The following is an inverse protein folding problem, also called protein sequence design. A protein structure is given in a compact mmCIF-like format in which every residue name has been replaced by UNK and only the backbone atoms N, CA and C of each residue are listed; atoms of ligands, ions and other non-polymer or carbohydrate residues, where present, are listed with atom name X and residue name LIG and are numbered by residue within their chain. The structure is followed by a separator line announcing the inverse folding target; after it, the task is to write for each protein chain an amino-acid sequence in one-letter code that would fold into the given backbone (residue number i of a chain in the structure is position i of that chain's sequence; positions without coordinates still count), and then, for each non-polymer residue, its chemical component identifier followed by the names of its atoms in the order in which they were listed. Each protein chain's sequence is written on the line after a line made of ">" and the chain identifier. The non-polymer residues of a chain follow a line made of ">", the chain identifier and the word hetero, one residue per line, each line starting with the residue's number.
data_IF_972306949977
#
_entry.id   IF_972306949977
#
_cell.length_a   1.000
_cell.length_b   1.000
_cell.length_c   1.000
_cell.angle_alpha   90.00
_cell.angle_beta   90.00
_cell.angle_gamma   90.00
#
_symmetry.space_group_name_H-M   'P 1'
#
loop_
_entity.id
_entity.type
_entity.pdbx_description
1 polymer ?
#
# COMPACT_ATOMS: atom_id res chain seq x y z
N UNK A 1 -47.81 6.39 51.03
CA UNK A 1 -46.55 7.26 51.85
C UNK A 1 -45.89 5.98 51.99
N UNK A 2 -44.47 5.97 51.46
CA UNK A 2 -43.32 6.81 51.19
C UNK A 2 -42.35 6.02 49.98
N UNK A 3 -41.94 6.38 48.90
CA UNK A 3 -41.16 6.01 48.57
C UNK A 3 -40.07 5.95 48.76
N UNK A 4 -38.90 4.91 48.26
CA UNK A 4 -37.64 4.91 48.59
C UNK A 4 -37.10 4.59 47.02
N UNK A 5 -36.83 4.97 46.27
CA UNK A 5 -35.92 5.36 45.29
C UNK A 5 -34.75 4.53 44.82
N UNK A 6 -34.25 3.56 44.77
CA UNK A 6 -33.01 3.12 44.79
C UNK A 6 -32.58 3.72 43.35
N UNK A 7 -32.02 4.74 43.65
CA UNK A 7 -30.79 5.09 42.35
C UNK A 7 -29.94 4.35 42.22
N UNK A 8 -30.20 3.46 40.81
CA UNK A 8 -29.06 2.45 39.84
C UNK A 8 -28.53 3.73 39.18
N UNK A 9 -27.53 4.41 40.09
CA UNK A 9 -26.56 5.11 38.60
C UNK A 9 -25.78 4.26 38.05
N UNK A 10 -26.01 4.03 37.17
CA UNK A 10 -26.01 3.87 35.51
C UNK A 10 -24.26 4.63 35.26
N UNK A 11 -23.36 3.71 35.53
CA UNK A 11 -21.86 3.95 34.98
C UNK A 11 -21.72 4.08 33.69
N UNK A 12 -21.47 5.58 33.34
CA UNK A 12 -21.23 6.04 31.72
C UNK A 12 -20.36 5.20 31.67
N UNK A 13 -19.99 4.04 31.02
CA UNK A 13 -19.10 3.65 30.43
C UNK A 13 -18.58 4.57 29.50
N UNK A 14 -17.53 5.24 29.51
CA UNK A 14 -16.61 5.52 28.47
C UNK A 14 -16.18 5.05 26.76
N UNK A 15 -16.24 3.47 27.36
CA UNK A 15 -16.10 3.01 25.89
C UNK A 15 -17.64 2.94 25.14
N UNK A 16 -18.15 2.99 25.60
CA UNK A 16 -19.84 3.14 24.91
C UNK A 16 -20.47 4.12 24.60
N UNK A 17 -19.45 5.41 24.85
CA UNK A 17 -20.53 6.89 25.10
C UNK A 17 -19.76 7.09 23.49
N UNK A 18 -20.41 6.65 22.64
CA UNK A 18 -20.37 7.39 20.80
C UNK A 18 -22.05 7.26 20.51
N UNK A 19 -22.42 8.58 20.47
CA UNK A 19 -23.27 8.80 19.93
C UNK A 19 -23.19 8.29 18.08
N UNK A 20 -21.80 8.28 17.59
CA UNK A 20 -21.64 8.34 16.46
C UNK A 20 -21.52 6.92 15.52
N UNK A 21 -21.68 5.90 16.82
CA UNK A 21 -21.87 4.18 15.86
C UNK A 21 -23.08 4.47 15.81
N UNK A 22 -24.35 4.68 15.95
CA UNK A 22 -25.68 5.16 15.44
C UNK A 22 -25.93 5.98 13.79
N UNK A 23 -24.79 6.68 13.62
CA UNK A 23 -25.14 7.22 12.55
C UNK A 23 -23.86 6.93 11.24
N UNK A 24 -23.23 6.19 11.53
CA UNK A 24 -22.29 5.55 10.54
C UNK A 24 -22.52 4.66 9.49
N UNK A 25 -22.18 5.67 7.85
CA UNK A 25 -22.88 5.02 6.87
C UNK A 25 -21.79 3.83 6.68
N UNK A 26 -20.81 3.18 7.46
CA UNK A 26 -20.41 1.97 7.43
C UNK A 26 -20.73 1.05 8.48
N UNK A 27 -21.19 -0.35 8.24
CA UNK A 27 -21.52 -1.26 9.20
C UNK A 27 -20.77 -2.40 9.81
N UNK A 28 -20.16 -2.52 8.34
CA UNK A 28 -19.13 -3.86 8.60
C UNK A 28 -17.53 -3.07 7.96
N UNK A 29 -16.91 -2.40 8.51
CA UNK A 29 -15.85 -2.03 8.90
C UNK A 29 -14.93 -2.88 8.10
N UNK A 30 -14.91 -4.33 8.72
CA UNK A 30 -13.52 -5.15 8.75
C UNK A 30 -13.72 -6.04 7.10
N UNK A 31 -14.80 -5.47 6.41
CA UNK A 31 -14.38 -5.51 4.52
C UNK A 31 -13.92 -4.63 3.93
N UNK A 32 -13.84 -3.41 5.02
CA UNK A 32 -12.73 -2.61 3.98
C UNK A 32 -11.10 -2.43 4.63
N UNK A 33 -11.03 -3.46 5.43
CA UNK A 33 -9.65 -3.73 6.18
C UNK A 33 -8.88 -4.45 5.12
N UNK A 34 -7.64 -3.93 4.65
CA UNK A 34 -6.41 -4.03 3.70
C UNK A 34 -6.21 -5.53 4.25
N UNK A 35 -6.31 -6.10 5.32
CA UNK A 35 -5.82 -7.35 6.05
C UNK A 35 -6.86 -8.23 6.19
N UNK A 36 -7.90 -8.22 5.96
CA UNK A 36 -9.25 -8.70 5.98
C UNK A 36 -8.90 -10.00 5.10
N UNK A 37 -8.73 -11.53 5.11
CA UNK A 37 -8.73 -12.33 4.35
C UNK A 37 -10.58 -12.89 3.87
N UNK A 38 -11.04 -11.83 2.63
CA UNK A 38 -12.42 -12.51 2.61
C UNK A 38 -12.44 -13.91 1.85
N UNK A 39 -13.84 -14.15 2.10
CA UNK A 39 -14.33 -15.43 1.62
C UNK A 39 -13.82 -15.59 0.15
N UNK A 40 -13.48 -17.12 -0.51
CA UNK A 40 -13.38 -17.60 -1.46
C UNK A 40 -14.04 -16.33 -2.95
N UNK A 41 -15.07 -16.60 -2.40
CA UNK A 41 -16.24 -15.77 -3.53
C UNK A 41 -16.27 -14.44 -3.63
N UNK A 42 -15.19 -13.71 -2.85
CA UNK A 42 -15.20 -12.12 -2.73
C UNK A 42 -13.83 -12.52 -2.90
N UNK A 43 -13.04 -12.88 -3.77
CA UNK A 43 -11.33 -13.32 -4.47
C UNK A 43 -11.58 -12.68 -6.10
N UNK A 44 -11.70 -11.74 -6.12
CA UNK A 44 -12.14 -11.17 -7.72
C UNK A 44 -11.14 -10.78 -8.58
N UNK A 45 -11.10 -11.80 -9.78
CA UNK A 45 -10.19 -11.39 -11.23
C UNK A 45 -8.70 -11.78 -10.74
N UNK A 46 -9.07 -12.98 -9.92
CA UNK A 46 -7.64 -14.04 -9.70
C UNK A 46 -7.69 -15.34 -9.86
N UNK A 47 -9.01 -16.14 -10.44
CA UNK A 47 -9.50 -17.23 -10.47
C UNK A 47 -8.16 -17.92 -11.21
N UNK A 48 -7.60 -17.99 -12.20
CA UNK A 48 -6.14 -18.21 -12.86
C UNK A 48 -5.10 -18.35 -12.15
N UNK A 49 -5.13 -17.57 -11.42
CA UNK A 49 -3.60 -17.64 -10.36
C UNK A 49 -3.91 -18.50 -9.49
N UNK A 50 -5.06 -18.17 -8.59
CA UNK A 50 -5.66 -19.54 -7.72
C UNK A 50 -5.74 -20.78 -7.90
N UNK A 51 -5.80 -21.13 -9.38
CA UNK A 51 -5.82 -22.28 -9.91
C UNK A 51 -4.12 -23.17 -10.27
N UNK A 52 -3.48 -21.71 -10.53
CA UNK A 52 -2.37 -22.27 -10.43
C UNK A 52 -1.48 -22.28 -9.23
N UNK A 53 -1.74 -21.44 -7.90
CA UNK A 53 -1.20 -21.57 -7.36
C UNK A 53 -1.88 -23.25 -6.56
N UNK A 54 -2.78 -23.20 -6.70
CA UNK A 54 -3.45 -24.61 -6.26
C UNK A 54 -2.87 -26.17 -6.67
N UNK A 55 -2.65 -25.57 -7.68
CA UNK A 55 -2.28 -26.88 -8.90
C UNK A 55 -0.65 -27.25 -8.21
N UNK A 56 0.22 -25.92 -7.81
CA UNK A 56 0.80 -26.37 -7.19
C UNK A 56 1.48 -26.94 -6.06
N UNK A 57 0.28 -26.88 -4.92
CA UNK A 57 0.46 -26.96 -3.68
C UNK A 57 -0.87 -28.69 -3.83
N UNK A 58 -1.17 -29.06 -4.44
CA UNK A 58 -1.71 -30.46 -4.75
C UNK A 58 -0.98 -31.55 -4.73
N UNK A 59 0.60 -31.87 -4.58
CA UNK A 59 1.88 -32.38 -4.39
C UNK A 59 1.30 -32.46 -2.86
N UNK A 60 1.30 -31.28 -2.11
CA UNK A 60 0.88 -31.46 -1.04
C UNK A 60 0.03 -32.45 -0.17
N UNK A 61 -0.69 -31.80 -0.65
CA UNK A 61 -2.62 -32.21 -0.40
C UNK A 61 -2.07 -34.00 -0.83
N UNK A 62 -1.67 -34.56 -1.86
CA UNK A 62 -1.14 -35.99 -2.05
C UNK A 62 0.25 -36.56 -1.16
N UNK A 63 0.64 -36.03 -0.31
CA UNK A 63 1.89 -36.69 0.31
C UNK A 63 2.52 -36.75 -0.48
N UNK A 64 2.65 -36.35 -2.61
CA UNK A 64 3.75 -35.98 -3.07
C UNK A 64 5.00 -34.70 -2.54
N UNK A 65 6.17 -34.70 -2.84
CA UNK A 65 7.39 -33.90 -2.33
C UNK A 65 7.24 -32.35 -3.28
N UNK A 66 6.76 -31.42 -3.09
CA UNK A 66 6.15 -30.27 -3.44
C UNK A 66 7.27 -29.40 -4.07
N UNK A 67 6.97 -29.14 -5.17
CA UNK A 67 7.97 -28.35 -6.15
C UNK A 67 8.22 -26.89 -5.80
N UNK A 68 8.81 -25.97 -5.54
CA UNK A 68 9.39 -24.25 -5.15
C UNK A 68 8.60 -23.96 -6.16
N UNK A 69 8.24 -22.69 -5.49
CA UNK A 69 7.70 -21.96 -7.23
C UNK A 69 7.31 -20.53 -6.32
N UNK A 70 7.55 -19.25 -7.25
CA UNK A 70 7.56 -17.66 -6.66
C UNK A 70 6.79 -17.45 -7.48
N UNK A 71 5.94 -16.49 -6.66
CA UNK A 71 4.74 -15.24 -6.69
C UNK A 71 5.06 -13.89 -6.92
N UNK A 72 4.86 -13.62 -8.34
CA UNK A 72 5.65 -11.84 -8.68
C UNK A 72 4.52 -10.96 -9.20
N UNK A 73 4.73 -9.62 -8.60
CA UNK A 73 3.57 -8.63 -8.91
C UNK A 73 4.13 -7.21 -7.94
N UNK A 74 3.30 -6.49 -8.97
CA UNK A 74 3.33 -4.64 -8.17
C UNK A 74 2.86 -5.37 -6.39
N UNK A 75 2.74 -4.35 -6.20
CA UNK A 75 2.52 -4.26 -4.70
C UNK A 75 0.45 -4.35 -5.00
N UNK A 76 -0.66 -4.50 -4.01
CA UNK A 76 -1.49 -4.78 -4.06
C UNK A 76 -2.34 -4.93 -5.08
N UNK A 77 -1.47 -6.29 -6.27
CA UNK A 77 -2.26 -7.08 -6.84
C UNK A 77 -2.70 -8.59 -6.39
N UNK A 78 -3.11 -8.65 -5.47
CA UNK A 78 -3.39 -9.37 -4.62
C UNK A 78 -2.60 -10.82 -4.68
N UNK A 79 -1.37 -11.04 -4.15
CA UNK A 79 -0.26 -12.15 -4.31
C UNK A 79 -0.50 -12.69 -2.83
N UNK A 80 -0.16 -11.70 -2.06
CA UNK A 80 -0.56 -12.41 -0.16
C UNK A 80 -1.87 -13.02 0.43
N UNK A 81 -3.24 -12.40 -0.70
CA UNK A 81 -4.57 -12.52 -0.93
C UNK A 81 -4.69 -13.84 -0.95
N UNK A 82 -4.01 -14.56 -2.15
CA UNK A 82 -4.11 -15.77 -2.87
C UNK A 82 -3.12 -16.57 -2.51
N UNK A 83 -2.28 -16.44 -2.10
CA UNK A 83 -1.10 -17.39 -1.35
C UNK A 83 -2.05 -18.07 0.20
N UNK A 84 -2.49 -16.88 0.39
CA UNK A 84 -3.10 -17.24 2.18
C UNK A 84 -4.18 -18.34 2.00
N UNK A 85 -5.16 -17.63 0.79
CA UNK A 85 -6.44 -18.14 0.50
C UNK A 85 -6.35 -19.87 0.64
N UNK A 86 -5.29 -19.96 -0.46
CA UNK A 86 -5.12 -21.43 -1.31
C UNK A 86 -4.05 -22.06 -0.27
N UNK A 87 -3.18 -21.72 0.57
CA UNK A 87 -2.99 -22.28 1.60
C UNK A 87 -3.25 -22.65 2.78
N UNK A 88 -4.38 -21.75 3.32
CA UNK A 88 -5.36 -22.14 4.04
C UNK A 88 -6.13 -23.65 3.84
N UNK A 89 -6.90 -23.24 2.79
CA UNK A 89 -7.23 -24.50 1.73
C UNK A 89 -6.54 -25.56 1.82
N UNK A 90 -4.93 -25.62 1.31
CA UNK A 90 -4.25 -26.53 1.03
C UNK A 90 -4.01 -27.32 2.38
N UNK A 91 -3.85 -26.71 3.80
CA UNK A 91 -4.02 -26.92 4.41
C UNK A 91 -4.60 -27.57 5.51
N UNK A 92 -5.97 -27.59 4.99
CA UNK A 92 -7.57 -27.72 5.75
C UNK A 92 -7.61 -28.96 5.18
N UNK A 93 -7.30 -29.50 3.31
CA UNK A 93 -7.26 -30.49 2.76
C UNK A 93 -6.49 -31.89 3.27
N UNK A 94 -5.37 -30.99 3.26
CA UNK A 94 -4.31 -32.20 3.87
C UNK A 94 -4.42 -32.40 5.63
N UNK A 95 -4.67 -31.99 6.00
CA UNK A 95 -5.47 -32.41 7.54
C UNK A 95 -6.55 -33.28 7.69
N UNK A 96 -7.56 -33.21 6.82
CA UNK A 96 -8.60 -33.89 6.18
C UNK A 96 -8.14 -35.44 5.96
N UNK A 97 -6.77 -35.43 4.94
CA UNK A 97 -5.79 -36.88 4.33
C UNK A 97 -4.93 -37.00 5.15
N UNK A 98 -4.78 -36.81 6.67
CA UNK A 98 -3.73 -37.40 7.56
C UNK A 98 -2.72 -36.48 7.31
N UNK A 99 -2.31 -35.44 6.06
CA UNK A 99 -1.12 -34.96 6.06
C UNK A 99 -0.61 -34.03 6.83
N UNK A 100 0.59 -33.93 6.82
CA UNK A 100 1.14 -32.49 8.33
C UNK A 100 1.31 -31.44 7.20
N UNK A 101 0.72 -30.16 7.50
CA UNK A 101 1.50 -29.32 5.69
C UNK A 101 1.81 -27.97 6.95
N UNK A 102 3.20 -27.70 6.32
CA UNK A 102 3.92 -26.20 6.82
C UNK A 102 4.15 -25.56 5.49
N UNK A 103 2.97 -24.61 5.86
CA UNK A 103 3.22 -23.12 4.79
C UNK A 103 4.31 -21.79 5.24
N UNK A 104 5.45 -22.12 4.92
CA UNK A 104 6.24 -20.95 5.05
C UNK A 104 6.41 -19.94 4.22
N UNK A 105 5.51 -18.80 4.23
CA UNK A 105 5.30 -17.67 3.46
C UNK A 105 6.57 -16.05 4.06
N UNK A 106 7.59 -15.74 3.08
CA UNK A 106 8.34 -14.77 3.86
C UNK A 106 8.29 -13.75 2.31
N UNK A 107 7.71 -12.43 2.95
CA UNK A 107 7.60 -11.11 1.94
C UNK A 107 8.93 -9.89 2.58
N UNK A 108 9.45 -9.67 1.92
CA UNK A 108 10.25 -8.87 1.70
C UNK A 108 11.02 -8.22 0.43
N UNK A 109 10.88 -7.16 0.00
CA UNK A 109 11.43 -6.89 -1.52
C UNK A 109 13.17 -6.28 -1.72
N UNK A 110 14.12 -7.27 -1.35
CA UNK A 110 15.06 -6.42 -1.91
C UNK A 110 15.77 -7.48 -3.31
N UNK A 111 16.56 -6.83 -3.75
CA UNK A 111 16.95 -7.28 -5.14
C UNK A 111 17.63 -8.71 -5.06
N UNK A 112 16.32 -9.63 -4.66
CA UNK A 112 17.40 -10.81 -4.35
C UNK A 112 17.73 -11.86 -5.78
N UNK A 113 17.52 -11.20 -6.96
CA UNK A 113 17.37 -12.09 -7.93
C UNK A 113 18.96 -11.35 -8.56
N UNK A 114 19.20 -10.13 -8.54
CA UNK A 114 20.30 -9.99 -9.09
C UNK A 114 21.56 -10.23 -7.84
N UNK A 115 21.15 -10.58 -6.49
CA UNK A 115 21.99 -11.04 -5.97
C UNK A 115 22.21 -12.70 -5.33
N UNK A 116 21.41 -13.39 -6.14
CA UNK A 116 21.03 -14.27 -6.01
C UNK A 116 22.57 -15.53 -7.20
N UNK A 117 22.99 -16.45 -6.82
CA UNK A 117 23.85 -16.84 -7.56
C UNK A 117 22.95 -17.95 -8.15
N UNK A 118 23.55 -18.51 -9.13
CA UNK A 118 22.67 -19.53 -10.49
C UNK A 118 22.42 -20.79 -9.75
N UNK A 119 23.23 -21.30 -8.82
CA UNK A 119 22.72 -22.34 -8.06
C UNK A 119 21.14 -21.99 -7.19
N UNK A 120 21.53 -21.33 -6.32
CA UNK A 120 20.22 -20.72 -5.40
C UNK A 120 18.92 -20.26 -6.26
N UNK A 121 19.14 -19.76 -7.99
CA UNK A 121 17.94 -19.73 -8.67
C UNK A 121 17.89 -21.35 -8.93
N UNK A 122 18.23 -21.91 -9.55
CA UNK A 122 18.47 -23.67 -9.89
C UNK A 122 17.02 -24.07 -8.77
N UNK A 123 17.45 -24.12 -7.47
CA UNK A 123 16.79 -24.51 -6.62
C UNK A 123 15.96 -24.04 -6.14
N UNK A 124 15.37 -22.94 -6.35
CA UNK A 124 13.63 -22.23 -6.44
C UNK A 124 13.05 -22.14 -7.47
N UNK A 125 13.45 -23.34 -8.37
CA UNK A 125 12.54 -23.62 -9.71
C UNK A 125 12.39 -22.11 -10.75
N UNK A 126 12.31 -22.98 -11.69
CA UNK A 126 11.58 -22.06 -12.90
C UNK A 126 10.58 -21.32 -12.69
N UNK A 127 9.28 -22.34 -12.12
CA UNK A 127 8.06 -21.86 -12.20
C UNK A 127 7.32 -20.75 -11.18
N UNK A 128 7.43 -19.70 -12.19
CA UNK A 128 7.17 -18.30 -11.73
C UNK A 128 5.61 -18.01 -12.37
N UNK A 129 5.16 -17.25 -11.19
CA UNK A 129 3.88 -17.50 -11.34
C UNK A 129 3.61 -15.37 -11.25
N UNK A 130 2.92 -14.66 -12.39
CA UNK A 130 2.94 -13.53 -12.49
C UNK A 130 1.57 -12.67 -12.36
N UNK A 131 1.31 -12.12 -11.37
CA UNK A 131 0.23 -11.01 -10.57
C UNK A 131 -0.06 -10.09 -11.09
N UNK A 132 -0.74 -9.34 -12.50
CA UNK A 132 -0.69 -8.60 -13.42
C UNK A 132 -1.53 -7.36 -12.19
N UNK A 133 -1.22 -6.15 -12.53
CA UNK A 133 -2.01 -4.84 -12.38
C UNK A 133 -3.47 -5.62 -12.44
N UNK A 134 -4.57 -4.78 -11.33
CA UNK A 134 -5.58 -4.65 -11.69
C UNK A 134 -6.41 -4.01 -12.65
N UNK A 135 -7.12 -4.24 -13.74
CA UNK A 135 -7.50 -3.28 -14.30
C UNK A 135 -8.93 -2.28 -14.16
N UNK A 136 -9.26 -1.29 -14.53
CA UNK A 136 -10.16 -0.56 -13.96
C UNK A 136 -11.89 -1.82 -13.65
N UNK A 137 -12.21 -2.27 -14.69
CA UNK A 137 -13.36 -3.17 -14.58
C UNK A 137 -12.95 -4.46 -13.12
N UNK A 138 -12.01 -4.99 -13.26
CA UNK A 138 -11.76 -5.71 -11.92
C UNK A 138 -11.53 -4.96 -10.95
N UNK A 139 -11.23 -3.48 -10.61
CA UNK A 139 -10.92 -2.85 -9.38
C UNK A 139 -12.60 -2.62 -8.78
N UNK A 140 -13.61 -2.25 -10.00
CA UNK A 140 -14.81 -2.02 -9.52
C UNK A 140 -15.42 -3.18 -9.19
N UNK A 141 -15.30 -4.67 -9.64
CA UNK A 141 -16.03 -5.47 -9.14
C UNK A 141 -15.39 -6.03 -7.93
N UNK A 142 -14.40 -5.36 -7.62
CA UNK A 142 -13.88 -5.61 -6.20
C UNK A 142 -14.17 -5.12 -5.53
N UNK A 143 -14.49 -3.40 -5.52
CA UNK A 143 -15.39 -2.46 -4.65
C UNK A 143 -16.96 -2.92 -5.15
N UNK A 144 -17.36 -3.00 -5.82
CA UNK A 144 -18.95 -3.66 -5.77
C UNK A 144 -19.24 -4.93 -4.89
N UNK A 145 -18.05 -5.88 -4.70
CA UNK A 145 -18.39 -7.01 -3.67
C UNK A 145 -18.21 -6.37 -2.30
N UNK A 146 -17.82 -5.71 -2.15
CA UNK A 146 -17.72 -4.96 -0.69
C UNK A 146 -18.65 -3.63 -0.33
N UNK A 147 -19.57 -3.73 -1.52
CA UNK A 147 -20.57 -2.17 -0.91
C UNK A 147 -21.47 -2.53 -0.01
N UNK A 148 -21.56 -4.01 0.36
CA UNK A 148 -22.36 -4.44 1.55
C UNK A 148 -21.19 -3.95 2.79
N UNK A 149 -20.55 -3.51 2.69
CA UNK A 149 -19.78 -3.30 3.84
C UNK A 149 -20.58 -1.55 4.37
N UNK A 150 -21.48 -1.34 3.39
CA UNK A 150 -22.06 0.07 3.83
C UNK A 150 -23.63 0.22 4.19
N UNK A 151 -24.07 0.80 5.00
CA UNK A 151 -25.92 0.68 4.99
C UNK A 151 -26.55 0.53 3.24
N UNK A 152 -27.70 0.34 3.33
CA UNK A 152 -28.50 0.04 2.30
C UNK A 152 -28.32 1.82 1.35
N UNK A 153 -28.47 2.18 0.30
CA UNK A 153 -28.40 3.11 -0.32
C UNK A 153 -27.65 4.36 0.40
N UNK A 154 -26.35 3.94 1.18
CA UNK A 154 -25.86 4.98 1.43
C UNK A 154 -24.47 5.02 0.71
N UNK A 155 -24.21 4.53 -0.61
CA UNK A 155 -23.38 4.81 -1.65
C UNK A 155 -24.31 5.44 -2.57
N UNK A 156 -23.52 6.59 -3.28
CA UNK A 156 -24.06 7.19 -4.62
C UNK A 156 -23.78 6.09 -5.59
N UNK A 157 -24.45 6.29 -7.01
CA UNK A 157 -23.82 5.54 -8.26
C UNK A 157 -22.32 5.60 -8.82
N UNK A 158 -22.35 6.76 -8.63
CA UNK A 158 -20.95 6.72 -9.01
C UNK A 158 -19.81 6.86 -8.32
N UNK A 159 -20.12 6.41 -6.73
CA UNK A 159 -18.69 6.20 -6.08
C UNK A 159 -18.04 5.05 -6.19
N UNK A 160 -18.71 4.40 -6.82
CA UNK A 160 -18.03 2.96 -6.85
C UNK A 160 -16.81 3.20 -8.40
N UNK A 161 -17.83 3.69 -9.66
CA UNK A 161 -16.98 3.61 -11.09
C UNK A 161 -15.88 4.61 -10.73
N UNK A 162 -15.83 6.16 -10.15
CA UNK A 162 -15.06 6.88 -10.00
C UNK A 162 -13.93 6.51 -8.83
N UNK A 163 -13.85 5.31 -8.01
CA UNK A 163 -12.70 5.22 -7.11
C UNK A 163 -12.03 3.99 -7.80
N UNK A 164 -12.75 3.19 -8.77
CA UNK A 164 -11.99 2.01 -9.42
C UNK A 164 -11.30 2.85 -10.24
N UNK A 165 -12.04 3.81 -11.26
CA UNK A 165 -11.03 4.59 -12.17
C UNK A 165 -9.58 5.26 -11.55
N UNK A 166 -9.77 5.84 -10.21
CA UNK A 166 -8.77 6.79 -9.89
C UNK A 166 -7.42 5.22 -9.70
N UNK A 167 -8.10 4.17 -8.69
CA UNK A 167 -6.93 3.24 -8.74
C UNK A 167 -6.35 2.38 -9.65
N UNK A 168 -6.98 2.49 -10.42
CA UNK A 168 -6.91 1.50 -12.44
C UNK A 168 -5.85 2.64 -12.56
N UNK A 169 -5.80 4.35 -12.40
CA UNK A 169 -4.67 5.10 -13.10
C UNK A 169 -3.30 4.99 -12.38
N UNK A 170 -3.40 4.79 -11.28
CA UNK A 170 -2.20 4.55 -10.43
C UNK A 170 -2.10 2.96 -9.99
N UNK A 171 -1.33 2.55 -11.28
CA UNK A 171 -1.13 0.87 -11.47
C UNK A 171 -1.79 -0.39 -10.62
N UNK A 172 -3.00 0.00 -10.43
CA UNK A 172 -4.21 -0.91 -10.24
C UNK A 172 -4.00 -1.85 -8.67
N UNK A 173 -3.64 -1.00 -7.55
CA UNK A 173 -3.38 -1.57 -6.56
C UNK A 173 -4.79 -1.74 -5.71
N UNK A 174 -5.36 -2.93 -5.68
CA UNK A 174 -6.76 -2.85 -4.93
C UNK A 174 -6.92 -2.69 -3.34
N UNK A 175 -5.75 -2.68 -2.65
CA UNK A 175 -5.47 -1.89 -1.16
C UNK A 175 -5.71 -0.22 -1.28
N UNK A 176 -5.43 0.27 -2.36
CA UNK A 176 -5.52 1.65 -2.51
C UNK A 176 -6.95 1.91 -2.69
N UNK A 177 -7.90 1.19 -3.81
CA UNK A 177 -9.19 1.57 -4.03
C UNK A 177 -9.95 0.92 -2.88
N UNK A 178 -9.66 0.45 -1.92
CA UNK A 178 -10.78 -0.15 -0.55
C UNK A 178 -10.39 1.02 0.42
N UNK A 179 -9.33 1.28 0.58
CA UNK A 179 -8.89 2.10 1.73
C UNK A 179 -9.16 4.06 0.81
N UNK A 180 -9.34 4.22 -0.39
CA UNK A 180 -9.93 5.34 -0.50
C UNK A 180 -11.73 5.03 -0.33
N UNK A 181 -12.16 4.35 -0.69
CA UNK A 181 -13.73 3.88 -0.40
C UNK A 181 -13.73 3.93 1.48
N UNK A 182 -13.13 3.38 2.12
CA UNK A 182 -13.02 3.70 3.43
C UNK A 182 -13.20 4.84 3.99
N UNK A 183 -12.51 5.45 3.51
CA UNK A 183 -11.68 6.96 4.26
C UNK A 183 -13.15 7.82 3.58
N UNK A 184 -13.37 7.45 2.36
CA UNK A 184 -14.65 8.67 2.16
C UNK A 184 -16.02 8.29 2.84
N UNK A 185 -16.20 6.88 3.09
CA UNK A 185 -17.11 6.85 4.32
C UNK A 185 -16.64 7.00 5.64
N UNK A 186 -15.98 7.03 6.26
CA UNK A 186 -15.63 7.97 7.13
C UNK A 186 -15.75 9.33 6.95
N UNK A 187 -15.31 9.77 6.11
CA UNK A 187 -15.52 11.22 5.94
C UNK A 187 -16.94 11.65 5.91
N UNK A 188 -17.52 11.22 4.69
CA UNK A 188 -19.32 11.45 5.20
C UNK A 188 -19.79 10.75 6.04
N UNK A 189 -19.51 10.04 6.79
CA UNK A 189 -20.05 9.66 8.41
C UNK A 189 -19.71 10.82 9.14
N UNK A 190 -18.23 11.27 9.37
CA UNK A 190 -17.63 12.98 9.96
C UNK A 190 -18.89 13.73 9.87
N UNK A 191 -19.24 13.83 8.74
CA UNK A 191 -20.11 15.87 7.89
C UNK A 191 -21.50 15.31 8.36
N UNK A 192 -21.34 14.09 8.87
CA UNK A 192 -22.97 13.43 9.22
C UNK A 192 -24.38 13.04 7.65
N UNK A 193 -23.36 12.98 6.60
CA UNK A 193 -24.10 13.27 5.53
C UNK A 193 -24.95 11.52 5.02
N UNK A 194 -25.96 11.71 4.65
CA UNK A 194 -26.86 10.94 4.68
C UNK A 194 -26.19 9.86 3.47
N UNK A 195 -25.46 10.40 2.32
CA UNK A 195 -24.91 9.44 1.49
C UNK A 195 -22.95 9.37 1.18
N UNK A 196 -22.16 8.73 0.55
CA UNK A 196 -20.97 8.50 0.03
C UNK A 196 -21.18 9.39 -1.57
N UNK A 197 -20.90 10.71 -1.57
CA UNK A 197 -20.44 10.88 -2.65
C UNK A 197 -19.18 11.00 -3.66
N UNK A 198 -19.12 11.38 -4.77
CA UNK A 198 -17.98 11.60 -5.61
C UNK A 198 -17.02 12.89 -4.64
N UNK A 199 -18.10 13.91 -3.90
CA UNK A 199 -16.54 15.13 -3.42
C UNK A 199 -15.54 13.97 -2.36
N UNK A 200 -16.55 13.17 -1.64
CA UNK A 200 -15.72 12.57 -0.62
C UNK A 200 -14.85 11.60 -0.94
N UNK A 201 -14.94 11.25 -2.04
CA UNK A 201 -13.88 10.49 -2.94
C UNK A 201 -12.54 11.16 -3.06
N UNK A 202 -13.12 12.33 -3.77
CA UNK A 202 -11.72 13.27 -4.11
C UNK A 202 -11.07 13.57 -2.91
N UNK A 203 -12.03 14.12 -2.17
CA UNK A 203 -10.82 14.29 -0.34
C UNK A 203 -10.27 12.82 0.31
N UNK A 204 -11.16 12.02 0.26
CA UNK A 204 -10.70 10.36 0.72
C UNK A 204 -9.03 10.09 -0.17
N UNK A 205 -8.91 10.61 -1.53
CA UNK A 205 -7.87 9.88 -2.30
C UNK A 205 -6.86 11.11 -1.93
N UNK A 206 -7.22 12.64 -2.03
CA UNK A 206 -6.19 13.67 -1.04
C UNK A 206 -5.31 13.54 0.43
N UNK A 207 -6.56 12.60 1.06
CA UNK A 207 -6.31 12.24 2.03
C UNK A 207 -5.13 11.12 2.70
N UNK A 208 -5.57 10.12 1.92
CA UNK A 208 -4.48 9.07 1.87
C UNK A 208 -3.59 8.90 1.18
N UNK A 209 -3.36 9.98 0.16
CA UNK A 209 -1.96 10.56 -0.20
C UNK A 209 -1.07 11.04 0.93
N UNK A 210 -1.48 12.05 2.02
CA UNK A 210 -1.34 12.88 2.83
C UNK A 210 -1.00 11.61 3.71
N UNK A 211 -1.82 10.62 4.12
CA UNK A 211 -1.88 9.98 5.65
C UNK A 211 -0.45 8.75 5.25
N UNK A 212 -0.15 8.33 3.83
CA UNK A 212 0.99 7.27 3.33
C UNK A 212 2.00 8.26 3.59
N UNK A 213 2.11 9.43 2.87
CA UNK A 213 3.73 10.18 2.58
C UNK A 213 3.85 10.26 4.43
N UNK A 214 3.11 10.50 5.31
CA UNK A 214 3.18 11.07 6.81
C UNK A 214 3.81 9.64 7.23
N UNK A 215 3.19 8.28 6.32
CA UNK A 215 3.52 7.18 7.67
C UNK A 215 5.22 6.83 7.02
N UNK A 216 5.13 6.87 5.82
CA UNK A 216 6.18 6.94 5.06
C UNK A 216 7.48 7.89 5.90
N UNK A 217 7.84 8.82 5.49
CA UNK A 217 8.71 9.88 6.12
C UNK A 217 8.69 9.76 7.35
N UNK A 218 7.61 9.46 8.42
CA UNK A 218 8.32 8.90 9.98
C UNK A 218 9.02 8.04 10.19
N UNK A 219 8.87 7.08 9.41
CA UNK A 219 9.39 5.97 9.43
C UNK A 219 10.98 6.10 8.73
N UNK A 220 11.28 6.98 7.99
CA UNK A 220 12.63 7.16 7.10
C UNK A 220 14.10 7.26 8.47
N UNK A 221 15.14 6.75 8.02
CA UNK A 221 16.04 7.58 8.72
C UNK A 221 16.12 9.04 8.49
N UNK A 222 17.47 9.52 9.12
CA UNK A 222 17.46 10.75 9.27
C UNK A 222 18.12 11.08 7.79
N UNK A 223 19.15 10.71 7.46
CA UNK A 223 19.97 11.34 5.99
C UNK A 223 19.12 10.89 4.98
N UNK A 224 18.12 9.96 5.14
CA UNK A 224 17.17 10.03 3.97
C UNK A 224 16.41 10.72 3.83
N UNK A 225 15.76 11.88 5.29
CA UNK A 225 14.76 12.80 5.39
C UNK A 225 15.66 14.19 4.84
N UNK A 226 16.78 14.29 5.40
CA UNK A 226 17.68 15.17 4.77
C UNK A 226 18.12 15.38 2.71
N UNK A 227 18.18 14.13 2.48
CA UNK A 227 18.36 14.04 0.72
C UNK A 227 16.57 14.27 0.35
N UNK A 228 15.67 14.19 0.74
CA UNK A 228 14.09 14.65 0.72
C UNK A 228 13.96 16.01 0.94
N UNK A 229 14.30 16.85 1.97
CA UNK A 229 14.86 18.27 2.65
C UNK A 229 15.82 18.52 1.28
N UNK A 230 16.90 18.20 0.92
CA UNK A 230 17.79 18.58 -0.13
C UNK A 230 16.98 18.67 -1.35
N UNK A 231 16.00 18.03 -1.73
CA UNK A 231 15.45 18.15 -3.37
C UNK A 231 14.18 18.65 -3.06
N UNK A 232 13.50 18.78 -2.13
CA UNK A 232 12.43 19.81 -1.48
C UNK A 232 12.82 21.51 -1.56
N UNK A 233 13.94 21.78 -0.87
CA UNK A 233 14.39 23.22 -1.04
C UNK A 233 15.19 23.51 -2.73
N UNK A 234 15.35 22.10 -3.44
CA UNK A 234 15.76 22.82 -4.85
C UNK A 234 14.56 22.94 -5.20
N UNK A 235 13.80 22.16 -5.22
CA UNK A 235 12.41 22.57 -5.80
C UNK A 235 12.25 23.96 -5.88
N UNK A 236 12.07 23.92 -4.55
CA UNK A 236 11.47 25.46 -4.15
C UNK A 236 11.68 26.68 -4.94
N UNK A 237 13.46 26.22 -5.15
CA UNK A 237 14.29 27.79 -5.61
C UNK A 237 14.52 28.17 -7.34
N UNK A 238 13.68 26.96 -8.03
CA UNK A 238 13.64 26.93 -9.49
C UNK A 238 12.52 26.30 -9.66
N UNK A 239 11.23 27.72 -9.79
CA UNK A 239 10.17 27.29 -10.50
C UNK A 239 10.28 26.75 -12.30
N UNK A 240 11.15 26.95 -12.97
CA UNK A 240 11.32 26.42 -14.12
C UNK A 240 11.68 24.62 -14.23
N UNK A 241 12.18 24.38 -13.32
CA UNK A 241 12.62 22.94 -13.09
C UNK A 241 12.30 21.83 -12.21
N UNK A 242 11.82 20.99 -12.72
CA UNK A 242 11.21 19.39 -11.72
C UNK A 242 12.29 18.82 -11.36
N UNK A 243 13.15 19.00 -12.41
CA UNK A 243 14.59 18.08 -12.30
C UNK A 243 15.85 17.70 -11.84
N UNK A 244 16.52 17.52 -10.72
CA UNK A 244 17.87 17.62 -9.87
C UNK A 244 19.20 16.22 -10.32
N UNK A 245 20.14 17.12 -10.55
CA UNK A 245 21.29 15.87 -10.74
C UNK A 245 21.56 15.56 -9.63
N UNK A 246 21.88 14.28 -9.20
CA UNK A 246 22.08 14.23 -7.76
C UNK A 246 23.94 14.52 -7.57
N UNK A 247 24.20 14.96 -8.02
CA UNK A 247 25.60 16.27 -7.77
C UNK A 247 24.86 17.38 -7.06
N UNK A 248 23.44 18.48 -7.77
CA UNK A 248 22.86 19.72 -7.30
C UNK A 248 22.17 18.64 -5.63
N UNK A 249 21.80 18.02 -5.54
CA UNK A 249 20.75 17.24 -4.53
C UNK A 249 21.97 16.96 -3.77
N UNK A 250 23.71 16.13 -3.80
CA UNK A 250 24.45 15.85 -2.81
C UNK A 250 25.15 17.70 -2.22
N UNK A 251 25.29 18.12 -2.86
CA UNK A 251 25.56 19.54 -2.54
C UNK A 251 24.71 20.38 -1.88
N UNK A 252 23.35 20.71 -1.80
CA UNK A 252 22.12 20.80 -0.78
C UNK A 252 22.12 20.05 0.11
N UNK A 253 22.55 18.39 0.23
CA UNK A 253 22.09 17.67 1.21
C UNK A 253 23.47 17.74 2.20
N UNK A 254 24.79 17.82 1.70
CA UNK A 254 25.58 18.66 2.60
C UNK A 254 25.50 19.67 3.89
N UNK A 255 24.80 20.91 2.47
CA UNK A 255 24.70 22.39 3.95
C UNK A 255 23.53 21.92 4.36
N UNK A 256 22.51 20.67 4.02
CA UNK A 256 21.25 20.56 5.38
C UNK A 256 22.28 19.66 6.45
N UNK A 257 23.09 18.61 6.49
CA UNK A 257 24.12 17.97 7.06
C UNK A 257 24.98 19.00 8.11
N UNK A 258 25.45 20.21 7.59
CA UNK A 258 26.23 21.30 8.15
C UNK A 258 24.97 21.75 8.90
N UNK A 259 23.72 22.26 8.79
CA UNK A 259 22.91 22.96 9.84
C UNK A 259 22.00 22.07 10.95
N UNK A 260 21.90 20.52 10.49
CA UNK A 260 21.35 20.00 11.42
C UNK A 260 22.84 18.84 12.42
N UNK A 261 24.05 19.43 12.41
CA UNK A 261 25.27 18.96 13.06
C UNK A 261 24.95 17.46 12.76
N UNK A 262 25.30 17.32 11.59
CA UNK A 262 24.99 15.52 11.27
C UNK A 262 26.55 15.56 10.28
N UNK A 263 27.40 14.57 10.44
CA UNK A 263 28.08 14.23 9.35
C UNK A 263 27.52 13.98 8.02
N UNK A 264 28.19 13.83 7.02
CA UNK A 264 27.58 13.62 6.03
C UNK A 264 27.75 12.43 5.33
N UNK A 265 27.20 11.67 4.52
CA UNK A 265 27.11 10.01 4.06
C UNK A 265 27.97 10.78 2.76
N UNK A 266 28.86 9.64 2.31
CA UNK A 266 29.63 9.91 0.88
C UNK A 266 28.39 9.66 -0.25
N UNK A 267 28.34 10.01 -1.48
CA UNK A 267 27.92 10.55 -2.41
C UNK A 267 27.47 8.75 -3.05
N UNK A 268 28.26 7.86 -2.71
CA UNK A 268 27.58 7.02 -3.25
C UNK A 268 26.63 6.00 -2.40
N UNK A 269 26.43 6.38 -0.98
CA UNK A 269 25.58 6.10 0.00
C UNK A 269 24.49 7.24 -0.72
N UNK A 270 24.50 8.21 -0.88
CA UNK A 270 23.38 9.02 -0.93
C UNK A 270 22.78 8.37 -2.60
N UNK A 271 22.94 8.26 -3.63
CA UNK A 271 22.92 7.68 -4.61
C UNK A 271 22.10 6.21 -4.83
N UNK A 272 22.76 5.74 -3.04
CA UNK A 272 21.79 4.06 -2.92
C UNK A 272 20.53 4.97 -1.75
N UNK A 273 20.85 6.01 -1.38
CA UNK A 273 19.58 6.51 -0.47
C UNK A 273 18.40 7.34 -1.42
N UNK A 274 18.35 7.74 -2.30
CA UNK A 274 17.92 8.31 -3.66
C UNK A 274 17.02 7.01 -4.54
N UNK A 275 17.95 5.74 -4.70
CA UNK A 275 17.61 5.07 -5.20
C UNK A 275 16.22 3.76 -4.16
N UNK A 276 16.47 4.08 -2.98
CA UNK A 276 15.62 3.50 -1.84
C UNK A 276 14.45 4.06 -1.94
N UNK A 277 14.39 5.60 -1.93
CA UNK A 277 13.21 6.65 -1.63
C UNK A 277 12.32 6.90 -3.26
N UNK A 278 12.95 6.74 -4.26
CA UNK A 278 12.75 6.44 -6.11
C UNK A 278 11.61 5.24 -5.61
N UNK A 279 11.95 3.66 -5.17
CA UNK A 279 11.37 2.39 -4.56
C UNK A 279 9.75 2.48 -4.06
N UNK A 280 10.25 3.92 -2.72
CA UNK A 280 9.23 4.47 -1.97
C UNK A 280 8.39 5.25 -2.74
N UNK A 281 8.51 5.41 -3.96
CA UNK A 281 7.50 6.29 -4.80
C UNK A 281 7.52 7.74 -4.21
N UNK A 282 8.57 7.73 -3.68
CA UNK A 282 8.62 9.40 -2.87
C UNK A 282 9.29 10.26 -3.60
N UNK A 283 10.23 9.55 -4.76
CA UNK A 283 11.22 10.53 -5.57
C UNK A 283 10.85 9.86 -6.86
N UNK A 284 11.25 10.53 -8.16
CA UNK A 284 11.28 9.67 -9.53
C UNK A 284 12.69 9.81 -9.45
N UNK A 285 13.60 8.62 -10.28
CA UNK A 285 15.10 8.74 -10.54
C UNK A 285 15.42 8.34 -11.88
N UNK A 286 15.17 9.29 -12.93
CA UNK A 286 15.79 8.90 -14.69
C UNK A 286 16.51 9.11 -15.11
N UNK A 287 17.63 7.75 -15.50
CA UNK A 287 19.03 7.63 -15.91
C UNK A 287 19.04 8.55 -17.32
N UNK A 288 19.68 9.86 -17.85
CA UNK A 288 19.91 10.10 -18.71
C UNK A 288 21.30 10.11 -19.32
N UNK A 289 20.89 9.76 -20.75
CA UNK A 289 22.71 9.72 -21.26
C UNK A 289 22.75 11.45 -21.89
N UNK A 290 23.97 12.27 -21.51
CA UNK A 290 24.23 13.55 -21.61
C UNK A 290 24.99 13.89 -23.48
N UNK A 291 24.51 13.18 -23.90
CA UNK A 291 24.98 13.11 -25.25
C UNK A 291 26.84 13.10 -25.32
N UNK A 292 27.57 12.91 -26.82
CA UNK A 292 29.04 12.85 -26.90
C UNK A 292 29.85 13.07 -25.65
N UNK A 293 30.49 12.81 -24.79
CA UNK A 293 31.15 13.32 -23.97
C UNK A 293 30.73 13.98 -22.51
N UNK A 294 29.82 14.11 -22.03
CA UNK A 294 29.33 14.03 -21.01
C UNK A 294 28.66 13.19 -19.74
N UNK A 295 29.47 11.60 -20.13
CA UNK A 295 28.48 10.68 -19.35
C UNK A 295 27.35 10.12 -19.19
N UNK A 296 27.11 9.74 -18.10
CA UNK A 296 25.74 9.12 -18.34
C UNK A 296 25.61 9.41 -16.72
N UNK A 297 23.82 10.04 -16.57
CA UNK A 297 23.83 10.96 -15.24
C UNK A 297 22.70 10.60 -14.75
N UNK A 298 22.39 10.54 -13.47
CA UNK A 298 20.49 10.33 -12.60
C UNK A 298 19.79 11.75 -12.54
N UNK A 299 18.58 11.88 -12.83
CA UNK A 299 17.94 13.22 -12.42
C UNK A 299 17.13 12.35 -11.32
N UNK A 300 16.70 13.38 -10.82
CA UNK A 300 15.39 12.78 -9.81
C UNK A 300 14.61 14.27 -9.06
N UNK A 301 13.09 13.75 -9.31
CA UNK A 301 12.29 14.77 -8.82
C UNK A 301 11.15 14.54 -7.34
N UNK A 302 11.16 15.22 -7.24
CA UNK A 302 10.28 15.24 -5.78
C UNK A 302 8.43 14.54 -6.49
N UNK A 303 8.46 13.73 -5.82
CA UNK A 303 6.73 13.08 -6.43
C UNK A 303 5.66 13.90 -6.05
N UNK A 304 5.66 14.68 -4.67
CA UNK A 304 4.68 15.45 -4.21
C UNK A 304 5.22 16.91 -3.55
N UNK A 305 4.19 18.02 -3.55
CA UNK A 305 4.77 19.00 -3.51
C UNK A 305 5.92 19.40 -2.20
N UNK A 306 6.63 20.11 -2.45
CA UNK A 306 7.85 20.51 -1.72
C UNK A 306 7.25 21.00 0.05
N UNK A 307 6.10 22.03 -0.13
CA UNK A 307 5.24 22.31 1.43
C UNK A 307 4.68 21.31 1.94
N UNK A 308 4.14 20.08 1.47
CA UNK A 308 4.22 18.70 1.83
C UNK A 308 4.93 18.35 2.73
N UNK A 309 6.21 17.96 2.09
CA UNK A 309 7.61 17.18 2.60
C UNK A 309 8.01 18.05 3.31
N UNK A 310 8.08 19.46 3.63
CA UNK A 310 8.56 20.13 4.93
C UNK A 310 7.39 20.43 5.99
N UNK A 311 6.16 20.75 5.68
CA UNK A 311 5.30 20.30 6.96
C UNK A 311 5.18 18.33 7.72
N UNK A 312 5.97 17.92 6.99
CA UNK A 312 5.99 16.30 7.55
C UNK A 312 6.63 16.38 7.88
N UNK A 313 8.43 16.94 7.17
CA UNK A 313 9.28 16.24 8.36
C UNK A 313 9.23 17.23 9.89
N UNK A 314 8.88 18.78 9.74
CA UNK A 314 9.26 19.57 11.09
C UNK A 314 7.67 19.03 11.81
N UNK A 315 6.94 17.86 11.62
CA UNK A 315 6.59 17.30 12.73
C UNK A 315 7.00 15.91 13.77
#
# INVERSE_FOLDING_TARGET
>A
MENESGEQTGIDDPLFADAHTKRSLIVRPELLEVGHVPDQNRIIGRDVEMGEVASKLEAVIRNEPPSNFIIYGKTGTGKSLVSQSVAVRAQQAATQNGADVGVVAISNKINYRKSLNERVKSSLGDDELVFSPYDGTQLQAILEARTDAFRDGALDSAVIPKTAALAAREHGDARRAIRILRNAGDIATKEEAEKVREDHVDRAQKRAEADRLCELLSGLPPHSKYILFALANLDTKDDSREEFRTTEVYETYEAICESEVSDPLGLDRVRDLLRELSFLEITESNKTGGGRGRGSYTLHTLMNSPEAVFEMINK
#
